data_IF_190441194403
#
_entry.id   IF_190441194403
#
_cell.length_a   1.000
_cell.length_b   1.000
_cell.length_c   1.000
_cell.angle_alpha   90.00
_cell.angle_beta   90.00
_cell.angle_gamma   90.00
#
_symmetry.space_group_name_H-M   'P 1'
#
loop_
_entity.id
_entity.type
_entity.pdbx_description
1 polymer ?
#
# COMPACT_ATOMS: atom_id res chain seq x y z
N UNK A 1 -61.51 12.23 -2.38
CA UNK A 1 -61.37 11.21 -1.34
C UNK A 1 -60.48 10.08 -1.84
N UNK A 2 -59.51 10.22 -0.62
CA UNK A 2 -58.76 9.11 -0.45
C UNK A 2 -57.12 8.38 -1.21
N UNK A 3 -56.23 9.01 -1.23
CA UNK A 3 -54.66 8.14 -1.90
C UNK A 3 -55.10 6.45 -1.67
N UNK A 4 -54.22 5.65 -2.75
CA UNK A 4 -54.15 4.60 -1.94
C UNK A 4 -52.73 4.10 -2.48
N UNK A 5 -51.29 4.71 -1.96
CA UNK A 5 -50.28 4.32 -2.15
C UNK A 5 -50.11 3.31 -1.97
N UNK A 6 -48.84 2.52 -2.50
CA UNK A 6 -48.59 1.11 -2.64
C UNK A 6 -47.56 1.17 -1.54
N UNK A 7 -47.66 -0.15 -0.69
CA UNK A 7 -46.49 0.00 0.59
C UNK A 7 -45.65 -0.25 -0.13
N UNK A 8 -44.39 0.00 0.67
CA UNK A 8 -42.86 -0.06 0.86
C UNK A 8 -42.64 -1.06 0.69
N UNK A 9 -41.44 -1.91 -0.04
CA UNK A 9 -40.69 -3.09 0.48
C UNK A 9 -39.79 -3.14 1.35
N UNK A 10 -40.67 -4.50 2.34
CA UNK A 10 -39.97 -4.59 3.53
C UNK A 10 -39.07 -5.22 3.10
N UNK A 11 -37.86 -4.91 3.42
CA UNK A 11 -36.32 -5.08 3.28
C UNK A 11 -36.22 -5.72 4.54
N UNK A 12 -36.25 -7.48 4.37
CA UNK A 12 -35.68 -8.27 5.48
C UNK A 12 -34.54 -8.50 6.36
N UNK A 13 -34.57 -7.42 6.98
CA UNK A 13 -33.39 -7.30 7.34
C UNK A 13 -32.92 -8.92 8.60
N UNK A 14 -32.19 -9.90 8.48
CA UNK A 14 -32.45 -11.07 9.09
C UNK A 14 -31.19 -10.47 9.95
N UNK A 15 -31.43 -10.88 11.17
CA UNK A 15 -30.28 -10.84 12.40
C UNK A 15 -29.69 -12.22 12.48
N UNK A 16 -28.73 -11.98 12.41
CA UNK A 16 -28.47 -13.00 12.31
C UNK A 16 -27.13 -13.29 13.80
N UNK A 17 -27.76 -14.04 14.38
CA UNK A 17 -28.05 -15.03 15.38
C UNK A 17 -26.97 -15.53 15.73
N UNK A 18 -25.96 -15.15 16.06
CA UNK A 18 -24.19 -15.55 16.51
C UNK A 18 -24.20 -16.98 17.11
N UNK A 19 -24.02 -18.07 16.78
CA UNK A 19 -23.09 -19.08 18.05
C UNK A 19 -22.15 -19.25 17.99
N UNK A 20 -21.53 -19.53 19.53
CA UNK A 20 -20.52 -19.35 20.22
C UNK A 20 -18.95 -19.77 19.57
N UNK A 21 -19.21 -20.74 18.46
CA UNK A 21 -18.53 -21.47 17.71
C UNK A 21 -17.80 -20.39 16.19
N UNK A 22 -18.25 -18.98 15.97
CA UNK A 22 -17.57 -17.96 14.96
C UNK A 22 -16.61 -17.05 15.76
N UNK A 23 -16.49 -17.64 17.47
CA UNK A 23 -15.69 -16.64 17.42
C UNK A 23 -14.10 -17.29 17.81
N UNK A 24 -13.80 -18.31 17.87
CA UNK A 24 -13.05 -19.42 17.49
C UNK A 24 -12.44 -19.69 15.64
N UNK A 25 -12.93 -19.64 14.76
CA UNK A 25 -12.83 -19.29 14.07
C UNK A 25 -12.55 -17.91 13.49
N UNK A 26 -12.93 -16.55 13.72
CA UNK A 26 -12.47 -15.38 13.60
C UNK A 26 -10.82 -14.76 13.86
N UNK A 27 -10.62 -15.71 15.14
CA UNK A 27 -9.58 -15.78 15.75
C UNK A 27 -7.84 -16.09 15.10
N UNK A 28 -8.55 -17.10 14.47
CA UNK A 28 -7.79 -18.01 13.08
C UNK A 28 -7.76 -17.07 11.75
N UNK A 29 -8.53 -16.35 11.14
CA UNK A 29 -8.52 -15.57 10.37
C UNK A 29 -8.07 -14.28 10.19
N UNK A 30 -7.97 -13.68 11.50
CA UNK A 30 -7.11 -12.43 11.64
C UNK A 30 -5.54 -12.66 10.89
N UNK A 31 -4.70 -13.40 11.78
CA UNK A 31 -3.35 -13.76 11.59
C UNK A 31 -3.27 -14.22 9.87
N UNK A 32 -4.42 -14.88 9.05
CA UNK A 32 -4.33 -14.74 7.71
C UNK A 32 -4.07 -13.67 6.72
N UNK A 33 -5.36 -13.22 7.24
CA UNK A 33 -5.75 -12.12 6.92
C UNK A 33 -4.29 -10.71 6.53
N UNK A 34 -3.53 -10.66 8.05
CA UNK A 34 -2.55 -10.09 7.74
C UNK A 34 -1.16 -10.45 7.15
N UNK A 35 -0.80 -12.00 7.04
CA UNK A 35 0.10 -12.29 6.62
C UNK A 35 -0.02 -12.58 5.11
N UNK A 36 -1.29 -12.40 4.18
CA UNK A 36 -1.58 -12.16 3.00
C UNK A 36 -1.78 -10.96 2.96
N UNK A 37 -1.51 -9.55 3.50
CA UNK A 37 -1.54 -8.34 3.57
C UNK A 37 0.10 -8.30 3.06
N UNK A 38 0.68 -9.12 4.11
CA UNK A 38 2.49 -8.04 4.20
C UNK A 38 2.71 -8.77 3.00
N UNK A 39 2.71 -10.51 2.67
CA UNK A 39 3.00 -10.75 1.26
C UNK A 39 2.89 -10.57 0.27
N UNK A 40 1.31 -9.60 -0.01
CA UNK A 40 1.02 -8.39 -0.86
C UNK A 40 2.25 -7.56 -0.95
N UNK A 41 2.15 -6.49 -0.08
CA UNK A 41 3.47 -5.68 0.49
C UNK A 41 4.60 -6.13 0.14
N UNK A 42 5.29 -6.99 0.20
CA UNK A 42 6.61 -7.65 0.49
C UNK A 42 6.63 -7.68 -1.57
N UNK A 43 5.59 -8.21 -1.85
CA UNK A 43 5.87 -8.56 -3.65
C UNK A 43 5.98 -7.31 -4.17
N UNK A 44 4.90 -6.33 -3.97
CA UNK A 44 4.86 -5.19 -4.40
C UNK A 44 5.83 -4.06 -4.14
N UNK A 45 6.77 -4.20 -2.95
CA UNK A 45 7.70 -3.71 -3.16
C UNK A 45 8.65 -4.59 -3.12
N UNK A 46 9.50 -5.49 -4.08
CA UNK A 46 10.18 -6.55 -5.17
C UNK A 46 9.53 -6.20 -6.19
N UNK A 47 8.70 -5.61 -6.79
CA UNK A 47 8.33 -5.16 -8.09
C UNK A 47 8.93 -4.08 -8.17
N UNK A 48 8.96 -2.79 -6.95
CA UNK A 48 9.27 -1.61 -6.75
C UNK A 48 10.84 -1.97 -7.35
N UNK A 49 11.77 -2.52 -5.98
CA UNK A 49 12.89 -1.93 -6.30
C UNK A 49 13.41 -2.88 -7.86
N UNK A 50 13.29 -3.93 -8.41
CA UNK A 50 13.74 -4.41 -9.44
C UNK A 50 13.04 -3.26 -10.21
N UNK A 51 12.23 -2.87 -10.39
CA UNK A 51 11.55 -1.58 -11.42
C UNK A 51 12.59 -0.42 -11.58
N UNK A 52 12.84 0.10 -10.05
CA UNK A 52 13.84 1.15 -9.80
C UNK A 52 15.14 0.67 -9.91
N UNK A 53 15.69 -0.55 -9.77
CA UNK A 53 17.19 -1.03 -10.05
C UNK A 53 17.51 -0.67 -11.38
N UNK A 54 16.57 -1.47 -12.59
CA UNK A 54 16.33 -1.33 -13.66
C UNK A 54 16.36 0.36 -14.30
N UNK A 55 15.81 0.94 -13.64
CA UNK A 55 15.81 2.21 -14.47
C UNK A 55 17.31 3.06 -13.96
N UNK A 56 17.63 2.58 -12.31
CA UNK A 56 18.89 3.15 -12.22
C UNK A 56 20.47 2.49 -12.67
N UNK A 57 20.42 1.04 -13.22
CA UNK A 57 21.39 0.98 -13.33
C UNK A 57 22.36 1.73 -14.17
N UNK A 58 21.75 2.53 -14.96
CA UNK A 58 23.01 3.09 -15.60
C UNK A 58 23.21 4.81 -15.32
N UNK A 59 23.06 4.51 -14.04
CA UNK A 59 23.09 6.27 -13.27
C UNK A 59 23.88 6.11 -11.84
N UNK A 60 23.81 6.94 -11.56
CA UNK A 60 24.40 7.54 -10.34
C UNK A 60 23.20 7.89 -9.73
N UNK A 61 23.45 8.21 -8.45
CA UNK A 61 23.06 8.82 -7.12
C UNK A 61 23.44 10.35 -7.82
N UNK A 62 22.65 11.59 -7.85
CA UNK A 62 22.74 12.52 -7.49
C UNK A 62 22.62 13.58 -6.10
N UNK A 63 22.48 12.52 -5.11
CA UNK A 63 22.42 12.84 -3.61
C UNK A 63 20.72 13.06 -3.40
N UNK A 64 20.17 11.67 -2.33
CA UNK A 64 19.05 10.99 -2.76
C UNK A 64 18.73 11.88 -1.05
N UNK A 65 17.87 12.74 -0.91
CA UNK A 65 17.95 13.30 0.46
C UNK A 65 15.81 13.05 0.84
N UNK A 66 15.75 12.48 1.83
CA UNK A 66 14.46 13.06 2.41
C UNK A 66 14.03 14.31 2.55
N UNK A 67 12.57 14.93 2.92
CA UNK A 67 12.10 15.92 3.31
C UNK A 67 12.73 17.20 4.65
N UNK A 68 13.44 16.35 5.41
CA UNK A 68 14.27 16.93 6.50
C UNK A 68 15.65 17.02 6.15
N UNK A 69 16.12 16.73 4.62
CA UNK A 69 17.39 16.87 3.94
C UNK A 69 18.89 16.53 5.11
N UNK A 70 18.02 14.91 5.28
CA UNK A 70 18.97 13.68 5.81
C UNK A 70 19.43 13.35 4.22
N UNK A 71 20.92 12.66 3.81
CA UNK A 71 21.12 12.15 2.69
C UNK A 71 21.33 10.60 3.13
N UNK A 72 20.48 9.93 2.49
CA UNK A 72 20.05 8.95 2.20
C UNK A 72 20.99 8.36 1.09
N UNK A 73 21.14 8.57 -0.04
CA UNK A 73 21.94 7.72 -1.04
C UNK A 73 22.73 8.65 -1.37
N UNK A 74 24.28 8.96 -0.76
CA UNK A 74 25.38 9.31 -1.07
C UNK A 74 25.33 10.40 -2.82
N UNK A 75 25.58 11.57 -3.34
CA UNK A 75 26.19 11.75 -4.70
C UNK A 75 27.21 11.01 -4.90
N UNK A 76 27.19 10.06 -6.05
CA UNK A 76 27.73 9.05 -6.61
C UNK A 76 27.84 8.11 -6.38
N UNK A 77 27.45 7.61 -5.56
CA UNK A 77 26.63 6.26 -4.88
C UNK A 77 25.89 5.78 -6.30
N UNK A 78 26.72 4.50 -6.58
CA UNK A 78 25.23 3.73 -6.88
C UNK A 78 23.95 2.47 -6.48
N UNK A 79 23.37 3.09 -6.87
CA UNK A 79 21.88 2.63 -6.54
C UNK A 79 21.88 0.77 -5.93
N UNK A 80 21.43 -0.01 -4.68
CA UNK A 80 21.77 -1.06 -4.63
C UNK A 80 19.94 -1.56 -4.15
N UNK A 81 19.47 -2.62 -4.21
CA UNK A 81 18.70 -3.40 -3.87
C UNK A 81 18.20 -3.12 -2.53
N UNK A 82 19.64 -2.79 -1.23
CA UNK A 82 19.48 -2.68 -0.26
C UNK A 82 19.29 -1.72 0.43
N UNK A 83 19.89 -0.43 -0.63
CA UNK A 83 19.34 1.04 -0.32
C UNK A 83 17.58 1.48 -0.50
N UNK A 84 17.09 0.83 -1.49
CA UNK A 84 16.22 0.71 -1.70
C UNK A 84 14.73 0.08 -1.05
N UNK A 85 15.53 -0.94 -0.14
CA UNK A 85 14.54 -1.95 0.55
C UNK A 85 14.45 -0.90 2.61
N UNK A 86 16.10 -0.32 2.35
CA UNK A 86 15.57 0.44 3.69
C UNK A 86 15.02 2.10 3.65
N UNK A 87 15.13 2.24 2.49
CA UNK A 87 14.52 3.54 2.11
C UNK A 87 13.09 3.84 2.47
N UNK A 88 12.36 4.49 3.36
CA UNK A 88 11.14 4.99 3.23
C UNK A 88 10.85 5.92 1.70
N UNK A 89 9.57 5.26 0.98
CA UNK A 89 9.37 6.30 -0.29
C UNK A 89 8.45 6.96 0.33
N UNK A 90 7.64 7.11 1.55
CA UNK A 90 6.96 7.65 1.97
C UNK A 90 7.35 9.61 2.29
N UNK A 91 8.23 9.43 2.35
CA UNK A 91 9.52 10.41 3.34
C UNK A 91 10.30 10.90 2.43
N UNK A 92 11.15 10.22 1.29
CA UNK A 92 11.92 10.72 0.71
C UNK A 92 11.23 11.90 -0.61
N UNK A 93 12.73 12.74 -0.83
CA UNK A 93 12.41 13.46 -1.88
C UNK A 93 12.42 12.52 -3.03
N UNK A 94 11.77 12.34 -3.83
CA UNK A 94 11.61 11.48 -5.33
C UNK A 94 11.92 12.67 -6.67
N UNK A 95 12.98 13.48 -6.29
CA UNK A 95 13.33 14.52 -7.36
C UNK A 95 14.98 14.31 -7.44
N UNK A 96 15.69 14.61 -8.47
CA UNK A 96 16.58 14.80 -8.48
C UNK A 96 17.80 13.31 -8.19
N UNK A 97 17.04 11.93 -8.39
CA UNK A 97 17.94 10.94 -7.55
C UNK A 97 18.93 10.92 -8.90
N UNK A 98 18.64 11.23 -10.55
CA UNK A 98 19.70 10.77 -11.21
C UNK A 98 19.92 12.36 -12.24
N UNK A 99 20.66 12.29 -13.01
CA UNK A 99 20.72 13.50 -13.99
C UNK A 99 20.00 13.88 -15.12
N UNK A 100 19.35 12.32 -15.47
CA UNK A 100 17.98 12.42 -16.12
C UNK A 100 16.98 12.96 -15.93
N UNK A 101 16.00 13.96 -16.30
CA UNK A 101 14.88 14.04 -15.86
C UNK A 101 13.71 13.15 -16.38
N UNK A 102 13.87 12.74 -17.16
CA UNK A 102 12.66 11.67 -18.17
C UNK A 102 13.04 10.48 -17.05
N UNK A 103 13.89 9.94 -16.95
CA UNK A 103 14.44 8.60 -15.52
C UNK A 103 13.54 9.30 -14.33
N UNK A 104 14.12 10.38 -13.46
CA UNK A 104 13.36 10.95 -12.47
C UNK A 104 11.90 11.03 -12.55
N UNK A 105 11.54 11.58 -14.00
CA UNK A 105 9.74 11.04 -13.76
C UNK A 105 9.28 9.67 -13.83
N UNK A 106 9.70 8.97 -14.51
CA UNK A 106 9.56 7.23 -14.34
C UNK A 106 9.67 7.09 -12.69
N UNK A 107 10.81 7.38 -12.18
CA UNK A 107 10.51 6.72 -10.92
C UNK A 107 10.17 7.65 -9.94
N UNK A 108 9.60 8.97 -10.05
CA UNK A 108 8.56 9.37 -9.33
C UNK A 108 7.18 8.50 -9.49
N UNK A 109 7.01 8.57 -11.13
CA UNK A 109 5.13 7.55 -11.01
C UNK A 109 5.49 6.21 -10.74
N UNK A 110 6.35 5.78 -10.45
CA UNK A 110 7.07 4.27 -10.50
C UNK A 110 6.35 4.41 -8.27
N UNK A 111 6.64 5.40 -7.68
CA UNK A 111 7.06 4.97 -6.37
C UNK A 111 5.46 5.46 -5.90
N UNK A 112 5.20 6.66 -6.35
CA UNK A 112 3.94 7.14 -6.49
C UNK A 112 2.47 6.02 -7.11
N UNK A 113 2.87 5.09 -7.61
CA UNK A 113 2.26 4.02 -8.07
C UNK A 113 1.83 3.02 -7.41
N UNK A 114 3.24 2.83 -6.28
CA UNK A 114 3.48 2.03 -4.95
C UNK A 114 2.61 2.40 -4.22
N UNK A 115 2.98 3.69 -3.84
CA UNK A 115 2.09 4.21 -2.56
C UNK A 115 0.94 4.46 -2.57
N UNK A 116 0.35 4.66 -3.84
CA UNK A 116 -1.22 4.33 -3.97
C UNK A 116 -1.84 3.04 -3.92
N UNK A 117 -1.21 2.16 -4.00
CA UNK A 117 -1.71 1.01 -4.61
C UNK A 117 -1.33 0.10 -2.40
N UNK A 118 -0.09 0.70 -1.81
CA UNK A 118 -0.09 0.35 -0.53
C UNK A 118 -1.23 1.00 0.19
N UNK A 119 -1.76 2.22 0.19
CA UNK A 119 -2.51 2.53 0.67
C UNK A 119 -4.17 2.01 0.80
N UNK A 120 -3.97 1.55 -0.74
CA UNK A 120 -5.14 0.67 -1.10
C UNK A 120 -5.95 -0.41 0.19
N UNK A 121 -4.43 -0.93 -0.15
CA UNK A 121 -4.64 -2.33 0.45
C UNK A 121 -3.98 -1.75 2.10
N UNK A 122 -3.94 -1.33 2.51
CA UNK A 122 -4.15 -0.76 3.76
C UNK A 122 -5.55 -0.35 4.18
N UNK A 123 -6.01 0.87 3.28
CA UNK A 123 -7.58 0.75 3.41
C UNK A 123 -8.58 -0.20 2.97
N UNK A 124 -8.08 -1.20 2.36
CA UNK A 124 -9.16 -2.58 2.71
C UNK A 124 -8.70 -3.26 3.97
N UNK A 125 -7.52 -3.63 4.06
CA UNK A 125 -7.05 -4.19 5.34
C UNK A 125 -7.91 -3.85 6.68
N UNK A 126 -8.00 -2.22 7.58
CA UNK A 126 -8.69 -1.94 8.15
C UNK A 126 -10.18 -2.15 7.88
N UNK A 127 -10.65 -1.82 6.61
CA UNK A 127 -12.06 -2.28 6.05
C UNK A 127 -12.42 -3.66 6.78
N UNK A 128 -11.68 -4.67 6.34
CA UNK A 128 -11.85 -6.00 7.12
C UNK A 128 -11.84 -6.57 8.26
N UNK A 129 -10.98 -5.67 8.93
CA UNK A 129 -10.83 -5.64 10.24
C UNK A 129 -11.89 -4.99 11.12
N UNK A 130 -12.22 -4.31 10.64
CA UNK A 130 -13.40 -3.32 11.28
C UNK A 130 -14.97 -4.27 11.29
N UNK A 131 -14.78 -4.99 9.79
CA UNK A 131 -15.89 -5.46 9.89
C UNK A 131 -15.79 -7.01 10.11
N UNK A 132 -14.98 -7.37 10.87
CA UNK A 132 -14.75 -8.79 11.41
C UNK A 132 -15.04 -8.50 12.48
N UNK A 133 -14.25 -7.09 13.45
CA UNK A 133 -14.41 -6.27 14.78
C UNK A 133 -16.11 -6.79 15.27
N UNK A 134 -16.47 -6.01 14.37
CA UNK A 134 -18.22 -5.37 14.36
C UNK A 134 -19.24 -6.57 14.52
N UNK A 135 -18.62 -7.55 13.76
CA UNK A 135 -19.44 -9.00 13.42
C UNK A 135 -19.88 -9.78 14.51
#
# INVERSE_FOLDING_TARGET
>A
PSLKGVVIGKRLFSRVVKTRSSKLADKALLPKIDDEFDAKIGDLKKVLINKLLKLTENYTSEGVKDYMGADIISKGARFSASDFSDLDFTAVQLSNWTKDEHTNGLIRALVMNFIKKYKELDAELETQEVRHHYR
#
